data_IF_010245199753
#
_entry.id   IF_010245199753
#
_cell.length_a   1.000
_cell.length_b   1.000
_cell.length_c   1.000
_cell.angle_alpha   90.00
_cell.angle_beta   90.00
_cell.angle_gamma   90.00
#
_symmetry.space_group_name_H-M   'P 1'
#
loop_
_entity.id
_entity.type
_entity.pdbx_description
1 polymer ?
#
# COMPACT_ATOMS: atom_id res chain seq x y z
N UNK A 1 25.55 18.18 16.32
CA UNK A 1 24.37 17.82 15.84
C UNK A 1 25.05 17.09 14.56
N UNK A 2 24.08 16.07 14.11
CA UNK A 2 24.74 15.08 12.87
C UNK A 2 25.03 16.43 11.95
N UNK A 3 25.54 16.21 10.19
CA UNK A 3 26.31 17.06 9.55
C UNK A 3 25.32 16.95 8.87
N UNK A 4 24.74 15.86 8.31
CA UNK A 4 23.39 15.60 7.05
C UNK A 4 22.20 15.60 7.53
N UNK A 5 21.36 15.44 8.50
CA UNK A 5 20.49 15.57 9.19
C UNK A 5 19.71 16.52 8.60
N UNK A 6 18.14 16.64 7.93
CA UNK A 6 17.16 17.76 8.14
C UNK A 6 16.57 17.90 9.46
N UNK A 7 16.81 19.09 9.95
CA UNK A 7 15.99 19.93 10.96
C UNK A 7 14.15 19.37 10.95
N UNK A 8 13.70 19.10 11.78
CA UNK A 8 12.43 18.48 12.71
C UNK A 8 11.66 20.06 13.04
N UNK A 9 11.01 20.22 12.58
CA UNK A 9 10.17 21.65 13.77
C UNK A 9 9.38 21.04 15.15
N UNK A 10 9.13 20.07 14.84
CA UNK A 10 8.20 19.86 15.96
C UNK A 10 9.35 19.52 17.76
N UNK A 11 10.69 18.60 17.60
CA UNK A 11 10.72 18.32 18.71
C UNK A 11 12.48 18.51 18.59
N UNK A 12 13.20 19.69 17.73
CA UNK A 12 14.54 19.63 17.57
C UNK A 12 15.09 18.59 17.01
N UNK A 13 14.60 17.51 16.12
CA UNK A 13 15.29 16.21 15.87
C UNK A 13 15.52 16.20 14.91
N UNK A 14 16.13 15.04 14.16
CA UNK A 14 16.89 14.59 12.88
C UNK A 14 15.98 13.72 11.95
N UNK A 15 15.60 14.81 10.91
CA UNK A 15 15.06 13.40 9.65
C UNK A 15 15.85 13.46 8.78
N UNK A 16 15.73 11.60 8.34
CA UNK A 16 16.63 11.12 7.48
C UNK A 16 15.68 9.94 6.58
N UNK A 17 15.76 10.19 5.32
CA UNK A 17 14.94 9.44 4.17
C UNK A 17 15.61 7.52 4.66
N UNK A 18 14.58 7.28 3.72
CA UNK A 18 14.79 5.87 4.13
C UNK A 18 16.05 5.41 3.89
N UNK A 19 16.98 4.57 4.35
CA UNK A 19 18.28 4.20 4.10
C UNK A 19 19.63 4.92 3.21
N UNK A 20 18.72 6.13 3.75
CA UNK A 20 20.17 7.19 3.86
C UNK A 20 21.06 6.88 5.25
N UNK A 21 22.12 7.43 4.66
CA UNK A 21 23.31 7.15 5.91
C UNK A 21 23.67 8.11 6.71
N UNK A 22 23.06 7.85 8.16
CA UNK A 22 23.00 8.97 9.39
C UNK A 22 24.30 9.38 9.38
N UNK A 23 24.35 10.56 9.74
CA UNK A 23 25.28 11.37 10.35
C UNK A 23 25.28 10.71 11.61
N UNK A 24 26.92 10.30 12.50
CA UNK A 24 27.46 9.96 13.76
C UNK A 24 26.52 11.01 14.74
N UNK A 25 25.70 11.24 16.02
CA UNK A 25 25.53 12.06 17.31
C UNK A 25 26.94 11.36 18.21
N UNK A 26 27.27 12.82 18.21
CA UNK A 26 28.21 12.84 18.94
C UNK A 26 28.10 13.65 20.48
N UNK A 27 29.05 13.39 21.38
CA UNK A 27 28.87 13.37 22.90
C UNK A 27 30.07 14.19 22.96
N UNK A 28 30.46 15.56 23.50
CA UNK A 28 31.58 16.39 23.80
C UNK A 28 31.57 16.11 25.48
N UNK A 29 32.33 15.38 26.14
CA UNK A 29 32.69 15.24 27.61
C UNK A 29 33.99 15.71 27.90
N UNK A 30 33.79 16.86 29.01
CA UNK A 30 34.86 17.30 29.97
C UNK A 30 34.73 16.87 31.48
N UNK A 31 35.91 16.94 32.19
CA UNK A 31 35.87 16.49 33.26
C UNK A 31 37.24 17.57 34.12
N UNK A 32 36.58 18.00 35.20
CA UNK A 32 37.85 18.74 36.31
C UNK A 32 38.91 18.26 36.62
N UNK A 33 38.84 16.87 36.83
CA UNK A 33 40.19 16.16 37.52
C UNK A 33 40.45 15.84 36.11
N UNK A 34 42.11 15.98 35.91
CA UNK A 34 42.55 15.39 34.41
C UNK A 34 43.20 14.05 35.22
N UNK A 35 43.34 13.24 33.99
CA UNK A 35 44.13 12.11 34.49
C UNK A 35 43.29 10.67 34.64
N UNK A 36 41.96 10.60 34.41
CA UNK A 36 40.64 9.90 34.20
C UNK A 36 40.54 9.20 33.14
N UNK A 37 39.37 8.07 32.68
CA UNK A 37 39.06 7.57 31.66
C UNK A 37 37.61 7.56 31.21
N UNK A 38 37.31 8.32 30.59
CA UNK A 38 35.67 8.51 29.71
C UNK A 38 35.33 6.95 29.03
N UNK A 39 33.86 6.72 29.39
CA UNK A 39 33.28 5.55 28.87
C UNK A 39 31.87 5.99 28.74
N UNK A 40 31.07 5.76 27.21
CA UNK A 40 30.03 5.90 26.98
C UNK A 40 29.25 5.09 26.62
N UNK A 41 27.74 5.18 26.80
CA UNK A 41 26.64 4.27 27.25
C UNK A 41 25.64 4.78 26.25
N UNK A 42 25.50 4.29 24.96
CA UNK A 42 24.45 4.61 24.08
C UNK A 42 22.84 3.67 24.24
N UNK A 43 21.94 4.25 24.53
CA UNK A 43 20.51 4.24 24.81
C UNK A 43 19.74 4.72 24.17
N UNK A 44 18.76 3.78 23.19
CA UNK A 44 17.51 4.10 22.64
C UNK A 44 16.23 3.95 24.13
N UNK A 45 15.95 5.89 24.14
CA UNK A 45 14.95 5.83 24.77
C UNK A 45 13.42 5.75 24.51
N UNK A 46 12.44 5.83 25.27
CA UNK A 46 11.18 6.14 25.15
C UNK A 46 10.78 7.54 25.07
N UNK A 47 11.77 8.29 25.67
CA UNK A 47 11.73 9.92 25.89
C UNK A 47 12.77 10.98 26.20
N UNK A 48 12.87 11.77 26.09
CA UNK A 48 13.92 12.36 25.62
C UNK A 48 14.67 13.09 27.21
N UNK A 49 13.32 12.79 28.33
CA UNK A 49 13.40 13.82 29.72
C UNK A 49 13.34 12.67 30.88
N UNK A 50 12.82 11.03 30.52
CA UNK A 50 13.04 9.95 31.47
C UNK A 50 13.30 8.74 31.26
N UNK A 51 14.36 8.37 31.44
CA UNK A 51 14.57 7.04 31.17
C UNK A 51 14.34 5.26 31.75
N UNK A 52 13.77 4.64 31.47
CA UNK A 52 14.29 3.55 31.73
C UNK A 52 14.74 2.77 30.81
N UNK A 53 16.00 2.39 31.36
CA UNK A 53 17.71 2.07 30.42
C UNK A 53 17.54 0.33 30.40
N UNK A 54 17.64 -0.22 28.97
CA UNK A 54 18.54 -1.47 28.45
C UNK A 54 19.17 -1.19 27.61
N UNK A 55 20.70 -1.31 27.61
CA UNK A 55 21.22 -1.91 26.51
C UNK A 55 22.92 -2.05 26.97
N UNK A 56 23.88 -2.47 26.17
CA UNK A 56 25.06 -3.08 25.83
C UNK A 56 25.88 -2.74 26.55
N UNK A 57 26.59 -2.25 27.90
CA UNK A 57 27.41 -1.46 28.57
C UNK A 57 28.41 -0.55 28.07
N UNK A 58 28.84 -0.08 29.05
CA UNK A 58 30.25 1.29 28.50
C UNK A 58 30.58 0.63 27.53
N UNK A 59 31.16 1.69 26.78
CA UNK A 59 32.20 1.85 25.28
C UNK A 59 33.00 2.72 25.65
N UNK A 60 33.83 2.98 24.47
CA UNK A 60 35.21 3.82 24.28
C UNK A 60 34.51 5.08 23.27
N UNK A 61 33.19 5.04 23.31
CA UNK A 61 32.93 5.52 21.75
C UNK A 61 32.16 6.65 21.85
N UNK A 62 32.53 7.88 22.24
CA UNK A 62 31.55 8.81 22.08
C UNK A 62 30.85 9.32 20.85
N UNK A 63 30.44 8.47 19.99
CA UNK A 63 29.59 8.67 18.96
C UNK A 63 28.41 7.61 18.31
N UNK A 64 27.60 7.49 18.21
CA UNK A 64 26.91 6.85 17.69
C UNK A 64 25.70 7.11 16.85
N UNK A 65 25.92 5.97 15.56
CA UNK A 65 25.16 6.04 14.34
C UNK A 65 23.44 5.68 14.31
N UNK A 66 22.70 6.12 14.40
CA UNK A 66 21.53 5.77 14.12
C UNK A 66 21.09 5.36 12.97
N UNK A 67 20.34 3.98 13.45
CA UNK A 67 19.44 3.00 12.44
C UNK A 67 19.08 4.33 11.51
N UNK A 68 18.47 4.01 10.26
CA UNK A 68 18.07 4.81 9.27
C UNK A 68 17.05 3.75 8.67
N UNK A 69 16.61 2.23 9.04
CA UNK A 69 15.75 1.52 8.57
C UNK A 69 14.30 1.91 9.28
N UNK A 70 13.21 0.93 8.77
CA UNK A 70 12.13 1.59 9.19
C UNK A 70 11.64 1.11 10.41
N UNK A 71 12.64 -0.02 11.11
CA UNK A 71 12.28 -0.24 12.55
C UNK A 71 12.48 1.00 13.59
N UNK A 72 12.80 1.92 12.80
CA UNK A 72 13.01 3.29 13.20
C UNK A 72 11.63 4.26 13.65
N UNK A 73 10.92 3.38 12.38
CA UNK A 73 9.64 4.36 11.50
C UNK A 73 8.16 3.80 12.84
N UNK A 74 8.23 3.71 14.36
CA UNK A 74 7.41 4.05 14.58
C UNK A 74 6.97 5.63 14.58
N UNK A 75 4.94 5.90 14.35
CA UNK A 75 4.57 7.12 14.09
C UNK A 75 5.25 7.93 14.94
N UNK A 76 6.40 7.92 16.03
CA UNK A 76 6.94 8.18 16.48
C UNK A 76 8.46 8.80 16.81
N UNK A 77 8.80 8.13 15.53
CA UNK A 77 10.45 8.16 16.14
C UNK A 77 11.31 7.78 17.03
N UNK A 78 12.54 8.08 17.52
CA UNK A 78 13.67 7.29 18.39
C UNK A 78 14.61 8.20 18.96
N UNK A 79 14.49 8.25 20.48
CA UNK A 79 15.33 8.76 20.98
C UNK A 79 17.01 8.25 21.08
N UNK A 80 17.64 8.79 21.10
CA UNK A 80 19.14 8.29 21.21
C UNK A 80 19.86 9.18 22.61
N UNK A 81 19.89 8.82 23.61
CA UNK A 81 20.76 9.30 24.52
C UNK A 81 21.89 8.45 24.96
N UNK A 82 23.11 9.41 25.32
CA UNK A 82 24.09 8.89 25.81
C UNK A 82 24.70 9.63 27.21
N UNK A 83 24.61 8.01 27.70
CA UNK A 83 25.24 8.16 29.66
C UNK A 83 26.69 7.98 29.98
N UNK A 84 27.33 9.45 29.64
CA UNK A 84 28.47 9.68 30.34
C UNK A 84 29.35 9.10 31.14
N UNK A 85 30.38 7.97 31.72
CA UNK A 85 31.03 7.66 33.19
C UNK A 85 32.16 8.12 32.79
N UNK A 86 32.89 8.48 33.60
CA UNK A 86 34.28 9.32 34.19
C UNK A 86 34.72 8.48 35.33
N UNK A 87 36.02 7.30 34.89
CA UNK A 87 36.77 6.74 35.74
C UNK A 87 38.19 7.63 36.51
N UNK A 88 38.26 7.89 37.27
CA UNK A 88 39.11 8.40 38.41
C UNK A 88 39.39 8.16 39.32
N UNK A 89 40.87 8.05 40.05
CA UNK A 89 41.33 6.90 40.90
C UNK A 89 40.46 5.81 41.17
N UNK A 90 39.59 4.96 40.27
CA UNK A 90 38.92 3.83 40.97
C UNK A 90 37.88 4.23 41.67
N UNK A 91 37.45 5.87 41.36
CA UNK A 91 36.04 5.99 41.51
C UNK A 91 34.92 6.48 40.14
N UNK A 92 33.93 5.73 39.94
CA UNK A 92 33.00 5.94 38.97
C UNK A 92 32.14 7.32 38.80
N UNK A 93 32.23 8.12 38.27
CA UNK A 93 31.00 9.18 37.96
C UNK A 93 30.38 9.26 36.67
N UNK A 94 29.16 9.44 36.97
CA UNK A 94 27.96 9.23 35.83
C UNK A 94 27.51 10.25 35.52
N UNK A 95 27.13 10.87 34.41
CA UNK A 95 26.00 11.23 33.94
C UNK A 95 24.96 11.57 32.06
N UNK A 96 24.16 12.01 32.17
CA UNK A 96 23.52 11.75 30.61
C UNK A 96 24.51 12.83 30.19
N UNK A 97 24.74 12.98 28.88
CA UNK A 97 25.07 14.03 27.94
C UNK A 97 23.29 14.61 28.20
N UNK A 98 24.19 16.17 28.03
CA UNK A 98 22.62 17.00 27.22
C UNK A 98 22.32 17.64 26.08
N UNK A 99 21.50 17.99 25.46
CA UNK A 99 21.70 18.70 24.22
C UNK A 99 21.82 20.40 24.69
N UNK A 100 21.46 20.81 25.72
CA UNK A 100 21.83 22.47 26.12
C UNK A 100 20.39 22.80 26.29
N UNK A 101 19.10 22.28 26.36
CA UNK A 101 18.29 22.43 26.03
C UNK A 101 17.17 22.01 27.46
N UNK A 102 16.06 22.81 27.74
CA UNK A 102 15.37 22.33 28.87
C UNK A 102 14.00 22.33 28.58
N UNK A 103 13.19 20.93 28.82
CA UNK A 103 11.55 20.79 28.70
C UNK A 103 11.09 21.30 29.98
N UNK A 104 10.12 21.74 30.35
CA UNK A 104 8.81 22.06 31.36
C UNK A 104 7.70 21.20 31.34
N UNK A 105 7.45 20.05 31.87
CA UNK A 105 5.95 19.58 31.61
C UNK A 105 4.77 20.56 32.30
N UNK A 106 4.00 20.33 31.28
CA UNK A 106 2.76 21.34 30.73
C UNK A 106 1.49 20.37 31.59
N UNK A 107 1.19 18.86 31.98
CA UNK A 107 0.29 18.39 32.24
C UNK A 107 0.81 17.20 33.32
N UNK A 108 0.00 16.59 34.55
CA UNK A 108 -0.28 15.67 35.26
C UNK A 108 0.37 16.05 36.46
N UNK A 109 1.19 15.37 37.34
CA UNK A 109 1.62 15.65 38.58
C UNK A 109 3.10 16.29 38.80
N UNK A 110 4.00 16.20 37.58
CA UNK A 110 5.12 17.07 37.32
C UNK A 110 4.94 17.66 36.79
N UNK A 111 3.77 18.62 36.49
CA UNK A 111 3.44 20.18 35.74
C UNK A 111 3.98 20.83 35.89
N UNK A 112 4.76 22.19 35.24
CA UNK A 112 5.33 23.38 35.97
C UNK A 112 7.27 22.45 36.25
N UNK A 113 7.30 21.30 36.26
CA UNK A 113 8.60 20.87 36.72
C UNK A 113 9.69 21.22 35.40
N UNK A 114 10.88 21.32 35.19
CA UNK A 114 12.06 21.55 34.64
C UNK A 114 12.92 20.30 34.23
N UNK A 115 13.17 20.17 32.96
CA UNK A 115 14.43 19.08 33.09
C UNK A 115 15.35 19.72 32.25
N UNK A 116 16.41 18.66 31.94
CA UNK A 116 16.90 18.81 30.93
C UNK A 116 17.24 17.73 29.93
N UNK A 117 17.23 18.11 28.17
CA UNK A 117 16.75 17.31 27.48
C UNK A 117 17.71 16.59 27.02
N UNK A 118 18.17 15.41 27.15
CA UNK A 118 19.05 14.03 27.64
C UNK A 118 19.51 13.05 25.99
N UNK A 119 18.16 13.29 25.25
CA UNK A 119 17.85 12.50 24.07
C UNK A 119 17.78 13.44 22.40
N UNK A 120 18.22 12.82 21.35
CA UNK A 120 18.56 13.49 20.22
C UNK A 120 17.20 12.34 19.68
N UNK A 121 15.83 12.82 19.05
CA UNK A 121 15.25 12.55 18.20
C UNK A 121 15.39 12.11 17.06
N UNK A 122 15.20 11.15 16.25
CA UNK A 122 15.92 10.31 14.98
C UNK A 122 14.37 10.18 14.62
N UNK A 123 14.01 10.23 13.66
CA UNK A 123 12.80 10.07 12.58
C UNK A 123 13.36 9.78 11.05
N UNK A 124 12.78 8.30 10.44
CA UNK A 124 13.27 8.07 9.09
C UNK A 124 11.72 7.90 8.53
N UNK A 125 12.26 8.56 7.41
CA UNK A 125 10.82 8.75 6.58
C UNK A 125 10.76 8.10 4.98
N UNK A 126 9.57 8.63 4.35
CA UNK A 126 10.05 8.25 3.02
C UNK A 126 10.02 9.59 2.07
N UNK A 127 10.33 9.82 1.06
CA UNK A 127 10.43 11.27 0.67
C UNK A 127 9.51 10.98 -0.53
N UNK A 128 9.20 10.05 -1.02
CA UNK A 128 8.24 10.30 -2.64
C UNK A 128 7.22 8.80 -2.11
N UNK A 129 5.96 9.05 -3.20
CA UNK A 129 5.11 7.99 -3.40
C UNK A 129 5.85 6.33 -3.34
N UNK A 130 5.52 5.86 -3.14
CA UNK A 130 5.58 4.18 -3.10
C UNK A 130 4.71 3.15 -3.99
N UNK A 131 5.07 3.14 -5.06
CA UNK A 131 4.32 2.74 -6.10
C UNK A 131 3.96 1.54 -5.95
N UNK A 132 2.70 0.65 -5.53
CA UNK A 132 2.21 -0.60 -5.44
C UNK A 132 2.63 -1.45 -6.79
N UNK A 133 2.46 -2.61 -6.94
CA UNK A 133 2.81 -3.63 -7.97
C UNK A 133 1.68 -4.63 -7.71
N UNK A 134 0.78 -4.89 -8.67
CA UNK A 134 0.16 -6.18 -9.17
C UNK A 134 0.36 -7.02 -9.74
N UNK A 135 0.80 -8.09 -9.14
CA UNK A 135 1.22 -9.29 -9.19
C UNK A 135 0.26 -10.46 -10.01
N UNK A 136 -1.17 -10.26 -9.84
CA UNK A 136 -1.98 -10.87 -10.42
C UNK A 136 -3.09 -9.96 -11.32
N UNK A 137 -3.21 -9.90 -11.78
CA UNK A 137 -4.53 -9.45 -12.63
C UNK A 137 -5.65 -10.16 -12.96
N UNK A 138 -7.14 -9.10 -13.22
CA UNK A 138 -8.30 -9.87 -13.45
C UNK A 138 -8.52 -10.21 -14.43
N UNK A 139 -8.84 -11.52 -14.13
CA UNK A 139 -9.12 -12.50 -15.61
C UNK A 139 -10.68 -12.19 -16.46
N UNK A 140 -10.50 -12.04 -17.91
CA UNK A 140 -11.73 -11.88 -18.62
C UNK A 140 -12.62 -13.50 -18.62
N UNK A 141 -13.92 -13.49 -18.59
CA UNK A 141 -14.82 -15.07 -18.47
C UNK A 141 -15.93 -14.87 -19.27
N UNK A 142 -16.31 -15.64 -20.04
CA UNK A 142 -17.41 -15.97 -20.71
C UNK A 142 -18.51 -17.06 -19.50
N UNK A 143 -19.60 -16.61 -19.43
CA UNK A 143 -20.74 -17.35 -18.43
C UNK A 143 -21.67 -17.69 -19.06
N UNK A 144 -22.67 -18.69 -19.51
CA UNK A 144 -23.65 -19.28 -19.72
C UNK A 144 -24.87 -18.17 -18.45
N UNK A 145 -26.06 -17.98 -19.48
CA UNK A 145 -27.02 -17.34 -18.20
C UNK A 145 -26.96 -18.08 -17.49
N UNK A 146 -27.53 -17.68 -15.95
CA UNK A 146 -27.56 -18.45 -14.57
C UNK A 146 -26.73 -19.50 -14.45
N UNK A 147 -25.26 -19.22 -15.42
CA UNK A 147 -24.12 -19.60 -14.33
C UNK A 147 -23.21 -18.78 -13.36
N UNK A 148 -23.19 -19.37 -12.40
CA UNK A 148 -22.52 -17.70 -11.10
C UNK A 148 -21.07 -17.25 -11.71
N UNK A 149 -21.13 -15.99 -11.37
CA UNK A 149 -20.17 -15.15 -11.99
C UNK A 149 -19.19 -15.58 -10.48
N UNK A 150 -17.83 -15.74 -10.83
CA UNK A 150 -16.80 -15.91 -10.23
C UNK A 150 -16.28 -14.47 -9.69
N UNK A 151 -15.52 -13.76 -8.84
CA UNK A 151 -15.40 -12.81 -8.23
C UNK A 151 -14.30 -12.44 -9.34
N UNK A 152 -13.47 -11.00 -9.46
CA UNK A 152 -12.52 -10.77 -10.20
C UNK A 152 -11.31 -10.51 -8.78
N UNK A 153 -10.33 -10.37 -9.09
CA UNK A 153 -9.36 -10.16 -7.78
C UNK A 153 -8.15 -9.82 -8.97
N UNK A 154 -7.33 -9.14 -8.08
CA UNK A 154 -6.15 -8.49 -7.91
C UNK A 154 -5.05 -8.97 -6.38
N UNK A 155 -4.16 -9.38 -6.98
CA UNK A 155 -3.17 -9.31 -5.63
C UNK A 155 -1.76 -8.55 -5.95
N UNK A 156 -2.34 -7.47 -4.68
CA UNK A 156 -1.33 -6.44 -4.91
C UNK A 156 0.03 -6.52 -4.07
N UNK A 157 0.85 -5.58 -3.78
CA UNK A 157 1.73 -5.76 -2.87
C UNK A 157 2.96 -4.34 -3.07
N UNK A 158 3.91 -4.02 -1.91
CA UNK A 158 4.77 -3.19 -2.26
C UNK A 158 5.89 -3.67 -2.35
N UNK A 159 6.86 -3.03 -3.29
CA UNK A 159 8.35 -4.06 -3.08
C UNK A 159 9.01 -3.07 -3.02
N UNK A 160 9.91 -3.34 -1.46
CA UNK A 160 10.31 -2.62 -0.62
C UNK A 160 12.22 -3.00 -0.36
N UNK A 161 12.98 -2.52 -0.16
CA UNK A 161 14.37 -2.96 0.27
C UNK A 161 14.30 -3.28 1.34
N UNK A 162 13.26 -3.00 2.71
CA UNK A 162 12.85 -3.10 3.98
C UNK A 162 12.17 -3.68 4.53
N UNK A 163 11.51 -4.67 5.45
CA UNK A 163 10.84 -5.90 5.34
C UNK A 163 9.49 -4.70 6.51
N UNK A 164 9.57 -3.54 6.68
CA UNK A 164 8.98 -3.27 7.53
C UNK A 164 8.01 -2.15 6.59
N UNK A 165 8.24 -2.14 5.84
CA UNK A 165 7.16 -1.18 4.98
C UNK A 165 6.16 -1.55 4.74
N UNK A 166 5.78 -2.42 4.63
CA UNK A 166 4.46 -3.31 4.12
C UNK A 166 3.38 -3.07 5.26
N UNK A 167 4.46 -3.29 6.28
CA UNK A 167 3.84 -3.13 8.17
C UNK A 167 3.07 -1.85 7.76
N UNK A 168 3.39 -0.62 7.70
CA UNK A 168 3.68 0.97 7.93
C UNK A 168 2.68 1.06 6.53
N UNK A 169 2.08 0.39 5.26
CA UNK A 169 1.82 0.77 4.01
C UNK A 169 0.49 0.55 4.33
N UNK A 170 -0.66 1.29 3.70
CA UNK A 170 -2.01 0.85 3.69
C UNK A 170 -1.90 0.93 2.19
N UNK A 171 -2.66 -0.49 1.38
CA UNK A 171 -3.17 -0.54 0.45
C UNK A 171 -4.39 -0.77 0.05
N UNK A 172 -5.08 0.08 -0.81
CA UNK A 172 -6.67 0.07 -0.97
C UNK A 172 -6.87 0.06 -2.75
N UNK A 173 -7.90 -0.88 -2.72
CA UNK A 173 -8.51 -0.90 -4.39
C UNK A 173 -9.91 -0.51 -4.57
N UNK A 174 -9.52 -0.03 -5.74
CA UNK A 174 -10.76 0.47 -6.14
C UNK A 174 -11.13 0.09 -7.54
N UNK A 175 -12.38 -0.62 -7.30
CA UNK A 175 -13.02 -1.01 -9.13
C UNK A 175 -13.72 -0.24 -9.83
N UNK A 176 -13.74 -0.08 -11.17
CA UNK A 176 -14.45 0.30 -12.11
C UNK A 176 -15.04 -0.21 -13.06
N UNK A 177 -15.98 0.59 -13.29
CA UNK A 177 -17.13 -0.55 -14.59
C UNK A 177 -17.27 0.24 -15.83
N UNK A 178 -16.98 -0.08 -17.25
CA UNK A 178 -17.45 0.34 -18.48
C UNK A 178 -18.39 -0.69 -19.25
N UNK A 179 -19.06 -0.37 -19.68
CA UNK A 179 -19.31 -0.54 -21.39
C UNK A 179 -18.35 -0.95 -22.66
N UNK A 180 -17.20 0.03 -22.56
CA UNK A 180 -16.45 -0.41 -23.38
C UNK A 180 -15.11 -0.83 -22.64
N UNK A 181 -14.09 -0.76 -23.61
CA UNK A 181 -12.48 -1.03 -22.74
C UNK A 181 -11.54 0.45 -23.01
N UNK A 182 -12.14 1.23 -21.64
CA UNK A 182 -11.72 2.45 -21.84
C UNK A 182 -11.82 2.38 -20.24
N UNK A 183 -11.11 3.70 -19.60
CA UNK A 183 -10.78 4.26 -18.41
C UNK A 183 -11.68 5.40 -18.87
N UNK A 184 -12.04 6.17 -19.72
CA UNK A 184 -12.69 7.18 -19.97
C UNK A 184 -14.96 6.67 -20.00
N UNK A 185 -15.29 7.49 -19.08
CA UNK A 185 -16.67 7.19 -18.81
C UNK A 185 -16.90 5.97 -17.98
N UNK A 186 -15.80 5.49 -17.01
CA UNK A 186 -16.27 4.46 -16.58
C UNK A 186 -16.49 4.92 -15.20
N UNK A 187 -17.30 4.30 -14.32
CA UNK A 187 -18.16 4.52 -13.34
C UNK A 187 -17.23 3.92 -11.92
N UNK A 188 -17.52 3.87 -10.80
CA UNK A 188 -16.27 3.73 -9.45
C UNK A 188 -17.76 2.50 -9.33
N UNK A 189 -17.58 1.47 -8.83
CA UNK A 189 -18.42 0.12 -8.23
C UNK A 189 -18.61 0.77 -6.62
N UNK A 190 -19.41 0.90 -6.10
CA UNK A 190 -19.69 1.32 -4.78
C UNK A 190 -20.21 0.32 -3.91
N UNK A 191 -20.30 -1.18 -4.43
CA UNK A 191 -20.22 -2.22 -3.51
C UNK A 191 -20.03 -4.03 -4.36
N UNK A 192 -20.02 -4.41 -3.29
CA UNK A 192 -19.65 -6.14 -3.78
C UNK A 192 -18.47 -5.85 -3.70
N UNK A 193 -17.31 -5.38 -3.13
CA UNK A 193 -16.13 -5.37 -2.63
C UNK A 193 -15.55 -6.22 -1.72
N UNK A 194 -14.32 -6.67 -1.62
CA UNK A 194 -13.85 -7.09 0.00
C UNK A 194 -13.46 -6.02 0.62
N UNK A 195 -12.97 -5.84 1.99
CA UNK A 195 -12.61 -4.84 2.81
C UNK A 195 -11.63 -4.70 2.33
N UNK A 196 -10.52 -4.81 1.94
CA UNK A 196 -9.45 -4.38 1.69
C UNK A 196 -9.55 -3.98 -0.60
N UNK A 197 -10.97 -4.26 -0.84
CA UNK A 197 -11.03 -4.28 -2.30
C UNK A 197 -10.49 -5.00 -3.39
N UNK A 198 -9.59 -6.23 -2.63
CA UNK A 198 -8.55 -6.92 -3.87
C UNK A 198 -9.81 -7.98 -4.61
N UNK A 199 -11.01 -7.85 -4.23
CA UNK A 199 -12.07 -8.82 -4.74
C UNK A 199 -12.92 -8.25 -4.90
N UNK A 200 -13.58 -8.38 -6.45
CA UNK A 200 -14.75 -7.73 -6.56
C UNK A 200 -16.34 -9.06 -7.34
N UNK A 201 -16.91 -9.02 -6.01
CA UNK A 201 -18.28 -9.50 -6.34
C UNK A 201 -19.18 -9.30 -7.13
N UNK A 202 -19.27 -9.47 -8.62
CA UNK A 202 -20.27 -8.75 -9.71
C UNK A 202 -21.46 -9.07 -9.41
N UNK A 203 -21.99 -10.26 -9.14
CA UNK A 203 -23.18 -10.10 -8.70
C UNK A 203 -23.79 -9.58 -7.40
N UNK A 204 -23.25 -9.49 -6.39
CA UNK A 204 -23.54 -8.29 -5.70
C UNK A 204 -22.76 -7.08 -5.74
N UNK A 205 -22.44 -6.35 -6.92
CA UNK A 205 -22.12 -5.05 -7.28
C UNK A 205 -23.48 -4.43 -7.73
N UNK A 206 -24.25 -5.20 -8.42
CA UNK A 206 -25.07 -4.65 -9.15
C UNK A 206 -25.16 -4.13 -10.69
N UNK A 207 -24.07 -4.41 -10.73
CA UNK A 207 -23.60 -4.13 -12.41
C UNK A 207 -23.55 -4.83 -13.42
N UNK A 208 -23.33 -6.14 -13.02
CA UNK A 208 -24.17 -7.01 -14.38
C UNK A 208 -24.18 -8.28 -13.25
N UNK A 209 -25.65 -8.89 -13.91
CA UNK A 209 -26.06 -10.38 -13.18
C UNK A 209 -25.90 -11.35 -14.41
N UNK A 210 -26.49 -12.37 -13.52
CA UNK A 210 -25.71 -14.19 -13.92
C UNK A 210 -27.16 -14.18 -15.12
N UNK A 211 -28.57 -13.20 -15.00
CA UNK A 211 -29.37 -13.87 -15.97
C UNK A 211 -29.66 -13.15 -17.20
N UNK A 212 -29.00 -12.01 -17.06
CA UNK A 212 -29.52 -11.67 -18.27
C UNK A 212 -27.84 -11.15 -19.22
N UNK A 213 -27.99 -10.97 -20.65
CA UNK A 213 -27.11 -11.27 -21.39
C UNK A 213 -26.20 -9.82 -21.34
N UNK A 214 -24.93 -9.88 -21.32
CA UNK A 214 -24.82 -8.21 -21.50
C UNK A 214 -22.96 -8.94 -21.37
N UNK A 215 -22.19 -7.60 -21.38
CA UNK A 215 -20.82 -7.54 -21.24
C UNK A 215 -20.42 -6.42 -21.24
N UNK A 216 -19.72 -6.74 -20.08
CA UNK A 216 -19.03 -5.13 -19.14
C UNK A 216 -17.59 -5.30 -18.86
N UNK A 217 -16.37 -4.05 -18.88
CA UNK A 217 -15.27 -4.59 -18.87
C UNK A 217 -14.90 -3.71 -17.19
N UNK A 218 -14.26 -4.35 -16.71
CA UNK A 218 -13.68 -4.14 -14.99
C UNK A 218 -12.68 -3.67 -15.01
N UNK A 219 -11.65 -3.08 -13.87
CA UNK A 219 -10.17 -2.98 -13.79
C UNK A 219 -10.60 -2.11 -12.49
N UNK A 220 -9.57 -2.44 -11.71
CA UNK A 220 -8.83 -1.70 -10.24
C UNK A 220 -7.92 -0.54 -10.38
N UNK A 221 -8.00 0.25 -9.55
CA UNK A 221 -7.16 1.24 -9.09
C UNK A 221 -6.81 1.03 -8.00
N UNK A 222 -5.01 0.75 -7.74
CA UNK A 222 -4.96 0.17 -6.74
C UNK A 222 -3.78 1.35 -6.28
N UNK A 223 -3.95 2.00 -4.94
CA UNK A 223 -3.00 2.86 -4.20
C UNK A 223 -2.60 2.83 -2.61
N UNK A 224 -1.43 2.83 -2.80
CA UNK A 224 -0.63 2.79 -1.79
C UNK A 224 -1.15 3.89 -0.78
N UNK A 225 -0.80 4.24 0.21
CA UNK A 225 -0.99 5.57 1.27
C UNK A 225 0.38 4.82 1.95
N UNK A 226 1.70 5.76 2.04
CA UNK A 226 3.03 5.38 3.07
C UNK A 226 3.38 7.12 3.74
N UNK A 227 2.97 7.07 4.71
CA UNK A 227 3.17 8.86 5.63
C UNK A 227 2.88 9.59 4.83
N UNK A 228 1.77 9.65 3.98
CA UNK A 228 0.87 10.45 3.41
C UNK A 228 1.05 11.16 2.10
N UNK A 229 2.36 10.29 1.81
CA UNK A 229 2.17 10.09 0.20
C UNK A 229 1.54 8.97 -0.57
N UNK A 230 1.29 9.49 -1.45
CA UNK A 230 -0.15 8.53 -2.38
C UNK A 230 0.33 7.87 -3.23
N UNK A 231 0.42 6.72 -4.58
CA UNK A 231 1.08 6.43 -5.16
C UNK A 231 0.01 5.18 -5.96
N UNK A 232 -0.74 5.42 -7.06
CA UNK A 232 -1.33 4.28 -7.75
C UNK A 232 -0.99 3.46 -8.90
N UNK A 233 -1.26 2.63 -9.08
CA UNK A 233 -1.66 1.61 -10.36
C UNK A 233 -3.36 1.44 -10.30
N UNK A 234 -2.75 1.14 -11.97
CA UNK A 234 -4.41 0.74 -12.78
C UNK A 234 -3.98 -0.62 -13.31
N UNK A 235 -5.18 -1.63 -12.86
CA UNK A 235 -5.09 -2.94 -13.16
C UNK A 235 -5.15 -3.40 -15.30
N UNK A 236 -4.82 -4.09 -15.74
CA UNK A 236 -5.72 -4.58 -16.89
C UNK A 236 -6.74 -4.58 -16.90
N UNK A 237 -7.93 -4.12 -18.15
CA UNK A 237 -9.58 -4.75 -18.05
C UNK A 237 -9.43 -6.09 -18.16
N UNK A 238 -10.39 -6.85 -17.32
CA UNK A 238 -11.13 -8.00 -17.74
C UNK A 238 -12.42 -7.95 -18.25
N UNK A 239 -12.95 -8.29 -19.17
CA UNK A 239 -14.01 -8.21 -19.86
C UNK A 239 -15.06 -9.92 -19.00
N UNK A 240 -16.12 -9.42 -18.65
CA UNK A 240 -17.19 -10.28 -18.44
C UNK A 240 -17.93 -10.01 -19.26
N UNK A 241 -18.77 -11.27 -19.77
CA UNK A 241 -19.68 -11.85 -20.75
C UNK A 241 -20.55 -12.87 -20.45
N UNK A 242 -22.07 -12.65 -20.28
CA UNK A 242 -22.76 -13.36 -19.92
C UNK A 242 -23.60 -13.73 -21.07
N UNK A 243 -24.07 -14.63 -21.49
CA UNK A 243 -24.49 -14.87 -22.66
C UNK A 243 -25.93 -15.87 -23.13
N UNK A 244 -26.40 -16.51 -23.46
CA UNK A 244 -27.35 -17.39 -23.68
C UNK A 244 -26.91 -18.67 -23.42
N UNK A 245 -27.51 -19.61 -23.29
CA UNK A 245 -27.08 -20.85 -23.05
C UNK A 245 -27.13 -21.37 -25.02
N UNK A 246 -26.48 -22.43 -25.13
CA UNK A 246 -26.51 -23.09 -26.25
C UNK A 246 -28.19 -23.39 -26.67
N UNK A 247 -28.00 -24.14 -25.79
CA UNK A 247 -30.06 -24.41 -26.27
C UNK A 247 -31.13 -23.56 -26.13
N UNK A 248 -30.59 -21.96 -25.62
CA UNK A 248 -31.59 -20.98 -26.04
C UNK A 248 -31.38 -20.45 -27.39
N UNK A 249 -29.65 -20.44 -28.17
CA UNK A 249 -29.68 -20.15 -28.88
C UNK A 249 -30.08 -21.18 -30.34
N UNK A 250 -29.85 -22.28 -30.47
CA UNK A 250 -30.45 -23.09 -31.17
C UNK A 250 -31.93 -22.78 -31.09
N UNK A 251 -32.42 -22.60 -30.46
CA UNK A 251 -33.60 -22.07 -30.55
C UNK A 251 -33.99 -20.47 -31.07
N UNK A 252 -33.04 -20.22 -31.50
CA UNK A 252 -33.00 -18.86 -32.34
C UNK A 252 -32.41 -19.27 -33.78
N UNK A 253 -31.85 -20.32 -33.86
CA UNK A 253 -30.79 -20.20 -34.97
C UNK A 253 -30.64 -21.70 -35.71
N UNK A 254 -30.85 -22.15 -36.83
CA UNK A 254 -30.12 -23.20 -36.92
C UNK A 254 -28.73 -23.49 -37.31
N UNK A 255 -28.21 -24.49 -36.76
CA UNK A 255 -26.95 -25.35 -36.69
C UNK A 255 -26.53 -25.28 -34.97
N UNK A 256 -25.30 -25.39 -34.57
CA UNK A 256 -25.33 -25.36 -33.41
C UNK A 256 -24.13 -23.95 -32.98
N UNK A 257 -23.86 -23.46 -33.88
CA UNK A 257 -22.43 -22.07 -33.35
C UNK A 257 -21.35 -22.44 -33.46
N UNK A 258 -20.88 -23.79 -33.47
CA UNK A 258 -19.31 -24.21 -33.95
C UNK A 258 -18.74 -23.28 -35.04
N UNK A 259 -17.56 -23.16 -35.46
CA UNK A 259 -16.90 -23.33 -36.75
C UNK A 259 -17.35 -24.43 -38.08
N UNK A 260 -17.41 -26.14 -37.38
CA UNK A 260 -18.28 -26.38 -38.31
C UNK A 260 -19.30 -26.68 -38.76
N UNK A 261 -19.94 -26.10 -37.00
CA UNK A 261 -21.75 -26.29 -37.73
C UNK A 261 -22.29 -25.01 -37.27
N UNK A 262 -21.68 -23.90 -37.85
CA UNK A 262 -21.93 -22.54 -37.73
C UNK A 262 -23.98 -22.23 -37.33
N UNK A 263 -24.06 -20.96 -36.82
CA UNK A 263 -25.44 -20.65 -36.83
C UNK A 263 -25.86 -20.50 -38.22
N UNK A 264 -26.75 -20.36 -38.72
CA UNK A 264 -27.40 -19.84 -40.35
C UNK A 264 -28.34 -18.92 -40.02
N UNK A 265 -28.22 -18.18 -40.69
CA UNK A 265 -28.48 -16.59 -41.15
C UNK A 265 -29.49 -16.74 -42.78
N UNK A 266 -30.47 -17.13 -42.95
CA UNK A 266 -31.10 -18.10 -43.93
C UNK A 266 -31.94 -17.05 -44.75
N UNK A 267 -32.63 -15.93 -43.98
CA UNK A 267 -33.51 -15.19 -44.30
C UNK A 267 -33.53 -13.27 -43.12
N UNK A 268 -34.25 -12.65 -43.61
CA UNK A 268 -34.38 -11.39 -42.81
C UNK A 268 -35.28 -11.76 -41.66
N UNK A 269 -35.58 -12.27 -41.55
CA UNK A 269 -36.28 -13.12 -40.42
C UNK A 269 -35.45 -13.70 -39.42
N UNK A 270 -34.02 -14.48 -39.34
CA UNK A 270 -33.20 -14.52 -38.90
C UNK A 270 -31.85 -13.53 -38.46
N UNK A 271 -31.88 -12.65 -39.47
CA UNK A 271 -30.96 -11.46 -39.15
C UNK A 271 -31.60 -10.35 -38.61
N UNK A 272 -33.01 -10.77 -38.34
CA UNK A 272 -34.18 -9.42 -37.18
C UNK A 272 -34.17 -10.05 -35.67
N UNK A 273 -33.53 -11.85 -35.72
CA UNK A 273 -33.56 -12.08 -34.57
C UNK A 273 -31.94 -11.97 -34.27
N UNK A 274 -31.14 -11.74 -35.18
CA UNK A 274 -29.54 -11.53 -34.50
C UNK A 274 -29.39 -10.28 -34.16
N UNK A 275 -29.59 -9.51 -34.47
CA UNK A 275 -30.48 -8.14 -34.50
C UNK A 275 -30.73 -8.07 -33.05
N UNK A 276 -31.72 -8.13 -32.64
CA UNK A 276 -32.31 -8.00 -31.47
C UNK A 276 -31.91 -9.10 -30.46
N UNK A 277 -31.60 -10.17 -30.63
CA UNK A 277 -30.46 -10.39 -29.63
C UNK A 277 -28.92 -9.81 -29.20
N UNK A 278 -28.81 -8.99 -29.99
CA UNK A 278 -27.37 -7.92 -30.00
C UNK A 278 -28.15 -6.93 -29.20
N UNK A 279 -29.25 -6.45 -29.64
CA UNK A 279 -29.82 -4.92 -28.96
C UNK A 279 -30.13 -5.80 -27.49
N UNK A 280 -30.57 -6.83 -27.13
CA UNK A 280 -30.84 -7.36 -25.78
C UNK A 280 -28.82 -7.62 -25.22
N UNK A 281 -28.35 -7.32 -25.63
CA UNK A 281 -27.12 -7.30 -24.77
C UNK A 281 -26.32 -8.78 -25.07
N UNK A 282 -26.82 -9.46 -26.06
CA UNK A 282 -26.17 -10.77 -26.24
C UNK A 282 -24.79 -10.74 -27.08
N UNK A 283 -23.53 -10.90 -26.91
CA UNK A 283 -22.45 -10.92 -27.43
C UNK A 283 -21.94 -11.62 -28.35
N UNK A 284 -22.96 -13.13 -28.60
CA UNK A 284 -22.08 -14.32 -28.96
C UNK A 284 -20.89 -14.88 -29.61
N UNK A 285 -20.22 -14.65 -28.04
CA UNK A 285 -19.02 -15.20 -27.56
C UNK A 285 -18.58 -16.24 -27.47
N UNK A 286 -17.51 -16.45 -28.58
CA UNK A 286 -17.55 -17.85 -29.29
C UNK A 286 -18.58 -18.78 -29.90
N UNK A 287 -19.03 -17.46 -30.63
CA UNK A 287 -20.52 -18.30 -31.68
C UNK A 287 -20.06 -17.63 -33.21
N UNK A 288 -20.26 -19.13 -34.12
CA UNK A 288 -20.03 -18.56 -35.73
C UNK A 288 -21.11 -18.49 -36.80
N UNK A 289 -21.16 -17.37 -37.09
CA UNK A 289 -22.24 -17.44 -38.66
C UNK A 289 -22.01 -17.79 -39.57
N UNK A 290 -22.90 -18.23 -40.55
CA UNK A 290 -23.05 -18.14 -41.76
C UNK A 290 -24.04 -17.83 -42.48
N UNK A 291 -24.09 -16.92 -43.45
CA UNK A 291 -25.19 -15.61 -44.11
C UNK A 291 -25.12 -17.20 -45.29
N UNK A 292 -26.71 -17.73 -45.72
CA UNK A 292 -26.85 -18.61 -46.54
C UNK A 292 -27.68 -18.04 -47.52
N UNK A 293 -28.03 -17.10 -47.79
CA UNK A 293 -28.80 -16.21 -48.89
C UNK A 293 -28.76 -15.12 -48.56
N UNK A 294 -28.90 -14.00 -49.64
CA UNK A 294 -28.93 -12.57 -49.67
C UNK A 294 -30.41 -11.90 -49.26
N UNK A 295 -29.74 -10.83 -48.25
CA UNK A 295 -30.75 -10.40 -47.53
C UNK A 295 -31.64 -9.40 -48.11
N UNK A 296 -32.32 -9.59 -48.57
CA UNK A 296 -33.14 -7.63 -49.19
C UNK A 296 -34.21 -7.43 -48.84
#
# INVERSE_FOLDING_TARGET
>A
MPENGHTYDWDKGFYYSLNEQAAPIQVEAKASAEGGEFSYHWEEISTAYSGQYGGDGYKKQASYVPSTDLQAVNDKGRYYACEVQYTYRGHEYRTWATTGEKYTVTEGEDAGKTYDVIGVYVFVGVDEPIIPKISKQPQSAVYKINQSIKALYVNTYIESPDEWLPWISYISCQWYVNDKKSQEGAKPVERGMSPGGDYLYIENSGEQDSKTPGSKYYYCVVTSSVQGYTASVTSNFARIVVRRSDSQLRNLFSGSGTQEDPYLIKDASDYQKLYEAVAQGEAFEGCYFRQEADIT
#
